data_IF_129588033275
#
_entry.id   IF_129588033275
#
_cell.length_a   1.000
_cell.length_b   1.000
_cell.length_c   1.000
_cell.angle_alpha   90.00
_cell.angle_beta   90.00
_cell.angle_gamma   90.00
#
_symmetry.space_group_name_H-M   'P 1'
#
loop_
_entity.id
_entity.type
_entity.pdbx_description
1 polymer ?
#
# COMPACT_ATOMS: atom_id res chain seq x y z
N UNK A 1 -3.99 2.69 23.27
CA UNK A 1 -3.85 0.98 22.71
C UNK A 1 -4.20 1.80 21.00
N UNK A 2 -3.14 2.17 20.25
CA UNK A 2 -3.16 2.00 18.82
C UNK A 2 -2.31 0.58 18.37
N UNK A 3 -2.44 -0.71 18.61
CA UNK A 3 -2.42 -1.95 18.08
C UNK A 3 -1.93 -1.46 16.86
N UNK A 4 -0.87 -1.00 16.59
CA UNK A 4 -0.64 -0.75 15.06
C UNK A 4 -0.06 -2.21 14.02
N UNK A 5 -0.58 -2.75 13.73
CA UNK A 5 -0.82 -4.02 12.88
C UNK A 5 0.10 -4.08 11.56
N UNK A 6 0.82 -3.10 11.01
CA UNK A 6 1.38 -2.84 9.56
C UNK A 6 1.95 -1.32 9.50
N UNK A 7 2.93 -1.26 9.23
CA UNK A 7 3.37 0.45 8.75
C UNK A 7 2.76 1.15 8.52
N UNK A 8 2.97 2.48 9.12
CA UNK A 8 2.90 3.78 8.35
C UNK A 8 2.32 3.97 7.07
N UNK A 9 0.64 4.82 6.65
CA UNK A 9 0.23 5.25 5.85
C UNK A 9 1.28 6.16 5.27
N UNK A 10 1.86 7.14 6.17
CA UNK A 10 2.46 8.50 5.73
C UNK A 10 3.56 8.52 4.44
N UNK A 11 2.89 9.21 3.48
CA UNK A 11 3.99 8.58 2.63
C UNK A 11 4.18 7.68 1.67
N UNK A 12 2.88 6.82 1.98
CA UNK A 12 3.26 5.25 1.11
C UNK A 12 3.12 5.52 -0.43
N UNK A 13 2.71 6.37 -0.98
CA UNK A 13 2.68 6.94 -2.80
C UNK A 13 3.72 7.13 -3.18
N UNK A 14 4.93 7.62 -2.04
CA UNK A 14 6.16 8.19 -2.73
C UNK A 14 7.20 7.10 -2.13
N UNK A 15 6.40 6.28 -1.61
CA UNK A 15 7.25 4.81 -1.13
C UNK A 15 6.94 3.58 -2.39
N UNK A 16 5.99 3.82 -2.84
CA UNK A 16 5.50 2.30 -3.44
C UNK A 16 4.65 2.76 -4.74
N UNK A 17 4.89 2.19 -5.94
CA UNK A 17 4.29 2.75 -7.42
C UNK A 17 2.70 1.80 -7.51
N UNK A 18 1.82 3.49 -7.57
CA UNK A 18 0.36 2.86 -7.94
C UNK A 18 -0.16 1.59 -8.12
N UNK A 19 0.59 0.67 -8.98
CA UNK A 19 0.25 -0.27 -9.43
C UNK A 19 0.36 -1.51 -8.43
N UNK A 20 2.21 -1.22 -7.45
CA UNK A 20 2.21 -2.22 -6.28
C UNK A 20 0.86 -1.97 -5.41
N UNK A 21 0.49 -0.49 -5.27
CA UNK A 21 0.17 -0.10 -3.82
C UNK A 21 -1.81 -1.02 -4.93
N UNK A 22 -2.42 -0.55 -5.59
CA UNK A 22 -3.49 -1.50 -6.12
C UNK A 22 -3.79 -2.60 -5.99
N UNK A 23 -2.26 -3.16 -6.63
CA UNK A 23 -2.09 -5.22 -6.25
C UNK A 23 -2.58 -5.69 -4.95
N UNK A 24 -1.37 -4.54 -4.15
CA UNK A 24 -1.82 -4.92 -2.44
C UNK A 24 -3.27 -4.90 -2.29
N UNK A 25 -3.67 -4.21 -2.63
CA UNK A 25 -5.36 -3.72 -1.79
C UNK A 25 -6.32 -4.85 -3.02
N UNK A 26 -5.63 -5.47 -4.02
CA UNK A 26 -7.02 -6.17 -4.94
C UNK A 26 -6.76 -8.20 -5.24
N UNK A 27 -5.13 -7.81 -5.05
CA UNK A 27 -4.77 -9.19 -4.89
C UNK A 27 -3.51 -9.81 -3.72
N UNK A 28 -4.19 -9.48 -2.24
CA UNK A 28 -2.78 -9.55 -1.45
C UNK A 28 -2.46 -10.86 -1.23
N UNK A 29 -3.14 -11.93 -1.75
CA UNK A 29 -3.20 -13.36 -1.75
C UNK A 29 -1.76 -13.69 -2.35
N UNK A 30 -1.78 -13.19 -3.76
CA UNK A 30 -0.85 -13.43 -4.83
C UNK A 30 0.39 -12.60 -4.71
N UNK A 31 0.57 -11.04 -4.11
CA UNK A 31 1.41 -9.82 -3.51
C UNK A 31 2.55 -11.45 -2.75
N UNK A 32 1.67 -11.57 -1.58
CA UNK A 32 2.48 -12.01 -0.37
C UNK A 32 3.04 -13.33 -0.79
N UNK A 33 2.69 -14.25 -1.97
CA UNK A 33 3.74 -15.10 -2.60
C UNK A 33 4.33 -15.29 -3.46
N UNK A 34 4.06 -13.71 -4.31
CA UNK A 34 5.36 -13.38 -5.34
C UNK A 34 6.15 -12.81 -5.14
N UNK A 35 5.96 -11.10 -4.70
CA UNK A 35 6.17 -10.01 -4.61
C UNK A 35 7.08 -9.94 -3.07
N UNK A 36 8.65 -9.87 -3.66
CA UNK A 36 9.34 -10.22 -2.36
C UNK A 36 9.21 -9.08 -1.76
N UNK A 37 8.67 -7.79 -1.76
CA UNK A 37 8.50 -6.31 -0.50
C UNK A 37 7.53 -7.19 0.12
N UNK A 38 6.56 -7.52 -0.65
CA UNK A 38 5.25 -7.83 0.14
C UNK A 38 5.74 -8.78 1.23
N UNK A 39 6.26 -10.15 0.94
CA UNK A 39 7.02 -10.58 1.83
C UNK A 39 7.89 -10.35 2.75
N UNK A 40 8.61 -9.49 2.38
CA UNK A 40 9.47 -8.82 3.52
C UNK A 40 8.93 -7.52 4.29
N UNK A 41 7.38 -7.59 3.63
CA UNK A 41 6.67 -6.63 4.90
C UNK A 41 5.52 -7.74 6.14
N UNK A 42 5.38 -8.71 5.30
CA UNK A 42 4.81 -9.56 6.39
C UNK A 42 5.71 -10.32 7.65
N UNK A 43 7.04 -10.12 6.77
CA UNK A 43 7.92 -11.05 7.89
C UNK A 43 8.30 -9.81 9.15
N UNK A 44 8.33 -8.63 8.53
CA UNK A 44 8.00 -7.42 9.66
C UNK A 44 6.93 -7.56 10.70
N UNK A 45 5.74 -7.34 9.77
CA UNK A 45 4.53 -7.79 10.65
C UNK A 45 3.71 -8.60 11.08
N UNK A 46 4.44 -9.46 11.47
CA UNK A 46 4.10 -11.35 11.81
C UNK A 46 2.71 -11.44 11.67
N UNK A 47 2.26 -10.32 10.82
CA UNK A 47 0.34 -10.59 10.65
C UNK A 47 0.02 -10.12 9.48
N UNK A 48 -0.66 -11.43 8.82
CA UNK A 48 -0.93 -11.54 7.58
C UNK A 48 -2.34 -10.25 7.17
N UNK A 49 -2.50 -9.29 6.03
CA UNK A 49 -3.35 -8.48 5.64
C UNK A 49 -4.40 -9.13 4.90
N UNK A 50 -5.23 -9.86 5.52
CA UNK A 50 -6.22 -10.60 5.04
C UNK A 50 -7.10 -9.78 3.68
N UNK A 51 -7.23 -10.32 2.46
CA UNK A 51 -8.52 -10.41 1.47
C UNK A 51 -9.21 -9.95 1.70
N UNK A 52 -9.51 -8.22 1.25
CA UNK A 52 -10.93 -7.55 2.21
C UNK A 52 -12.09 -7.83 0.82
N UNK A 53 -11.86 -8.60 -0.29
CA UNK A 53 -12.36 -8.25 -1.67
C UNK A 53 -12.39 -7.13 -2.16
N UNK A 54 -12.19 -6.41 -1.89
CA UNK A 54 -12.39 -5.21 -2.60
C UNK A 54 -12.25 -4.63 -4.06
N UNK A 55 -13.28 -4.50 -4.80
CA UNK A 55 -13.46 -3.71 -6.26
C UNK A 55 -12.62 -3.05 -6.71
N UNK A 56 -12.22 -3.27 -7.93
CA UNK A 56 -10.86 -2.83 -8.23
C UNK A 56 -11.27 -0.92 -8.77
N UNK A 57 -12.24 -0.50 -8.47
CA UNK A 57 -12.93 0.56 -8.59
C UNK A 57 -12.72 1.19 -7.23
N UNK A 58 -13.04 0.55 -6.26
CA UNK A 58 -13.29 1.33 -4.91
C UNK A 58 -11.16 1.10 -4.17
N UNK A 59 -11.22 0.71 -5.09
CA UNK A 59 -9.49 0.25 -4.88
C UNK A 59 -8.59 1.52 -5.36
N UNK A 60 -9.26 2.13 -6.34
CA UNK A 60 -8.98 3.09 -6.80
C UNK A 60 -9.61 4.09 -6.12
N UNK A 61 -10.34 4.70 -5.35
CA UNK A 61 -10.59 5.05 -4.99
C UNK A 61 -9.85 5.35 -3.42
N UNK A 62 -9.72 4.50 -2.75
CA UNK A 62 -8.59 4.06 -1.66
C UNK A 62 -7.21 4.85 -2.38
N UNK A 63 -6.49 4.59 -3.46
CA UNK A 63 -5.06 5.10 -4.13
C UNK A 63 -5.32 6.65 -4.15
N UNK A 64 -6.58 6.86 -4.70
CA UNK A 64 -6.48 8.56 -4.57
C UNK A 64 -7.10 9.41 -3.50
N UNK A 65 -7.65 8.46 -2.37
CA UNK A 65 -7.84 8.91 -1.14
C UNK A 65 -5.99 8.85 -0.09
N UNK A 66 -5.49 8.19 -0.57
CA UNK A 66 -3.65 7.87 -0.47
C UNK A 66 -3.15 8.94 -0.59
N UNK A 67 -2.56 9.24 -1.85
CA UNK A 67 -2.23 10.53 -2.47
C UNK A 67 -2.80 11.82 -2.08
N UNK A 68 -4.11 11.95 -1.82
CA UNK A 68 -4.81 13.20 -0.99
C UNK A 68 -3.93 13.57 -0.03
N UNK A 69 -3.82 12.54 1.13
CA UNK A 69 -3.65 12.26 2.56
C UNK A 69 -2.12 12.85 2.31
N UNK A 70 -1.05 12.07 1.95
CA UNK A 70 0.03 12.27 1.62
C UNK A 70 0.20 14.02 0.81
N UNK A 71 -0.12 14.24 0.29
CA UNK A 71 -0.02 15.68 -0.18
C UNK A 71 -0.08 16.50 0.83
N UNK A 72 -1.54 16.22 1.87
CA UNK A 72 -1.73 16.87 2.74
C UNK A 72 -0.74 17.03 3.98
N UNK A 73 -0.32 15.79 4.01
CA UNK A 73 0.03 15.70 5.27
C UNK A 73 1.88 15.36 5.26
N UNK A 74 2.02 15.18 4.23
CA UNK A 74 3.73 15.06 3.62
C UNK A 74 4.14 15.75 2.81
N UNK A 75 3.50 16.41 1.75
CA UNK A 75 3.03 17.58 0.80
C UNK A 75 3.89 17.17 -0.20
N UNK A 76 3.94 15.96 -0.56
CA UNK A 76 4.44 15.28 -1.64
C UNK A 76 3.48 13.88 -1.68
N UNK A 77 3.26 13.44 -3.36
CA UNK A 77 2.40 11.62 -3.89
C UNK A 77 3.10 11.92 -5.11
N UNK A 78 3.36 10.06 -5.19
CA UNK A 78 3.94 9.76 -6.30
C UNK A 78 5.25 9.96 -6.66
N UNK A 79 5.91 9.68 -5.92
CA UNK A 79 7.55 9.50 -6.17
C UNK A 79 8.02 8.91 -6.76
N UNK A 80 7.58 7.78 -6.29
CA UNK A 80 8.30 6.29 -6.20
C UNK A 80 8.05 6.06 -8.01
N UNK A 81 7.62 6.80 -8.86
CA UNK A 81 7.60 6.39 -10.01
C UNK A 81 8.58 7.22 -11.20
N UNK A 82 9.25 7.91 -10.45
CA UNK A 82 10.69 8.72 -10.57
C UNK A 82 11.73 7.93 -11.04
N UNK A 83 11.76 6.50 -10.67
CA UNK A 83 12.96 5.49 -11.08
C UNK A 83 12.37 4.58 -12.29
N UNK A 84 13.01 5.54 -13.06
CA UNK A 84 13.02 4.78 -14.52
C UNK A 84 14.46 3.79 -14.97
#
# INVERSE_FOLDING_TARGET
DQRVVGPGWAGITNRRKPEWIMNMITNVDIMLAEDPEAQKLLEECLTRMPNQNVSVGDARDILEFMRKNDAEKVGERDQAVEEG
#
